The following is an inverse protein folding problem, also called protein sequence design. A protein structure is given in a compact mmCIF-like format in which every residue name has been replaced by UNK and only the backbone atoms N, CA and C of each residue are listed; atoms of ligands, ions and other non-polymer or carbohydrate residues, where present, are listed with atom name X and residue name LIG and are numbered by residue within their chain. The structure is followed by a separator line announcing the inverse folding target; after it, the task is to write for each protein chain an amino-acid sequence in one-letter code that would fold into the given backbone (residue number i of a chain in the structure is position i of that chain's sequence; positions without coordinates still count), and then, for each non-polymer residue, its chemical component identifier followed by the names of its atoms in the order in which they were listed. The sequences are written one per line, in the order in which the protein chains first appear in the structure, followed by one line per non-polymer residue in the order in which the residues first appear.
data_IF_553309753962
#
_entry.id   IF_553309753962
#
_cell.length_a   1.000
_cell.length_b   1.000
_cell.length_c   1.000
_cell.angle_alpha   90.00
_cell.angle_beta   90.00
_cell.angle_gamma   90.00
#
_symmetry.space_group_name_H-M   'P 1'
#
loop_
_entity.id
_entity.type
_entity.pdbx_description
1 polymer ?
#
# COMPACT_ATOMS: atom_id res chain seq x y z
N UNK A 1 -12.48 33.07 -18.35
CA UNK A 1 -13.57 31.86 -17.65
C UNK A 1 -14.21 30.89 -18.31
N UNK A 2 -15.58 31.32 -19.15
CA UNK A 2 -15.92 30.31 -19.79
C UNK A 2 -15.05 29.84 -21.11
N UNK A 3 -14.11 30.49 -21.81
CA UNK A 3 -13.38 29.90 -23.01
C UNK A 3 -12.35 28.59 -22.24
N UNK A 4 -11.93 29.22 -21.19
CA UNK A 4 -10.47 28.69 -20.59
C UNK A 4 -11.55 26.77 -20.24
N UNK A 5 -12.64 27.22 -19.51
CA UNK A 5 -13.45 25.47 -19.27
C UNK A 5 -13.64 24.88 -20.23
N UNK A 6 -14.27 25.69 -21.65
CA UNK A 6 -14.34 24.83 -22.68
C UNK A 6 -13.28 24.06 -23.51
N UNK A 7 -12.15 24.69 -23.32
CA UNK A 7 -10.76 24.18 -23.51
C UNK A 7 -10.07 23.36 -22.85
N UNK A 8 -10.10 23.08 -21.78
CA UNK A 8 -10.07 21.93 -20.59
C UNK A 8 -11.12 20.92 -20.92
N UNK A 9 -12.29 21.16 -21.02
CA UNK A 9 -13.14 20.26 -20.87
C UNK A 9 -13.22 19.55 -22.58
N UNK A 10 -12.34 19.82 -23.65
CA UNK A 10 -12.25 19.86 -24.98
C UNK A 10 -10.92 19.03 -24.24
N UNK A 11 -9.95 19.17 -23.55
CA UNK A 11 -8.03 18.37 -23.25
C UNK A 11 -8.87 17.05 -22.45
N UNK A 12 -9.92 17.18 -21.54
CA UNK A 12 -10.38 16.62 -21.12
C UNK A 12 -11.52 15.16 -21.61
N UNK A 13 -12.10 15.73 -22.59
CA UNK A 13 -12.55 14.60 -23.41
C UNK A 13 -11.48 13.63 -24.54
N UNK A 14 -10.87 14.59 -24.70
CA UNK A 14 -9.65 13.83 -25.63
C UNK A 14 -9.19 12.63 -25.09
N UNK A 15 -9.36 12.78 -23.91
CA UNK A 15 -8.83 11.32 -23.14
C UNK A 15 -10.18 10.20 -23.20
N UNK A 16 -10.02 9.48 -23.82
CA UNK A 16 -10.53 8.58 -24.41
C UNK A 16 -11.86 7.78 -23.29
N UNK A 17 -11.05 7.57 -22.13
CA UNK A 17 -11.98 7.25 -20.90
C UNK A 17 -12.56 8.25 -19.70
N UNK A 18 -12.73 9.46 -20.28
CA UNK A 18 -13.94 10.78 -19.84
C UNK A 18 -14.77 10.50 -20.92
N UNK A 19 -14.69 10.46 -22.01
CA UNK A 19 -15.87 10.59 -23.11
C UNK A 19 -17.12 9.70 -22.74
N UNK A 20 -16.74 8.70 -22.16
CA UNK A 20 -17.82 7.78 -21.78
C UNK A 20 -18.57 8.44 -20.49
N UNK A 21 -18.01 9.28 -20.28
CA UNK A 21 -19.63 10.20 -19.14
C UNK A 21 -20.38 10.80 -19.88
N UNK A 22 -21.80 10.64 -19.34
CA UNK A 22 -22.85 10.52 -19.85
C UNK A 22 -23.34 12.48 -20.04
N UNK A 23 -22.35 12.97 -18.74
CA UNK A 23 -23.01 14.65 -18.65
C UNK A 23 -21.05 14.83 -17.83
N UNK A 24 -20.36 16.20 -18.75
CA UNK A 24 -19.25 16.80 -18.11
C UNK A 24 -19.98 17.74 -17.36
N UNK A 25 -20.68 18.04 -17.05
CA UNK A 25 -21.40 18.88 -16.22
C UNK A 25 -21.55 18.52 -14.65
N UNK A 26 -21.43 17.08 -14.46
CA UNK A 26 -21.12 16.62 -12.90
C UNK A 26 -19.89 17.17 -12.31
N UNK A 27 -18.67 17.69 -13.05
CA UNK A 27 -17.62 17.65 -12.96
C UNK A 27 -17.53 19.60 -12.54
N UNK A 28 -18.51 20.20 -13.50
CA UNK A 28 -18.46 22.17 -13.04
C UNK A 28 -18.57 22.66 -11.84
N UNK A 29 -19.27 21.55 -11.06
CA UNK A 29 -19.28 21.81 -9.46
C UNK A 29 -18.58 20.78 -8.76
N UNK A 30 -17.62 20.29 -8.91
CA UNK A 30 -17.11 19.35 -8.32
C UNK A 30 -15.58 19.43 -8.56
N UNK A 31 -14.97 19.74 -9.09
CA UNK A 31 -13.52 20.14 -9.52
C UNK A 31 -12.80 21.66 -9.49
N UNK A 32 -12.53 21.94 -8.66
CA UNK A 32 -11.14 23.17 -9.09
C UNK A 32 -10.31 22.70 -10.33
N UNK A 33 -10.80 23.33 -11.65
CA UNK A 33 -9.87 22.86 -13.18
C UNK A 33 -8.70 23.33 -12.65
N UNK A 34 -8.16 24.22 -12.38
CA UNK A 34 -7.08 25.09 -12.00
C UNK A 34 -6.17 24.38 -11.76
N UNK A 35 -6.11 23.21 -10.13
CA UNK A 35 -6.02 21.60 -9.57
C UNK A 35 -5.77 20.90 -11.05
N UNK A 36 -6.71 20.88 -11.78
CA UNK A 36 -6.26 19.40 -13.13
C UNK A 36 -5.56 19.96 -13.84
N UNK A 37 -5.46 21.47 -14.09
CA UNK A 37 -4.46 21.63 -14.93
C UNK A 37 -3.31 21.52 -14.66
N UNK A 38 -2.74 22.24 -13.71
CA UNK A 38 -1.30 21.96 -13.74
C UNK A 38 -0.98 20.34 -13.04
N UNK A 39 -1.61 19.26 -12.99
CA UNK A 39 -0.80 18.19 -12.87
C UNK A 39 -0.96 17.70 -14.45
N UNK A 40 -1.55 18.16 -15.17
CA UNK A 40 -1.58 17.41 -16.81
C UNK A 40 -0.22 17.48 -17.14
N UNK A 41 0.61 18.80 -16.88
CA UNK A 41 1.85 18.53 -17.34
C UNK A 41 2.84 17.68 -16.59
N UNK A 42 2.26 17.14 -15.32
CA UNK A 42 3.39 16.58 -14.65
C UNK A 42 3.78 14.76 -15.36
N UNK A 43 2.56 14.61 -15.99
CA UNK A 43 1.50 13.31 -15.72
C UNK A 43 2.01 12.81 -17.19
N UNK A 44 2.60 14.07 -18.66
CA UNK A 44 2.77 13.73 -19.76
C UNK A 44 4.33 12.81 -19.61
N UNK A 45 5.25 12.82 -18.72
CA UNK A 45 6.30 12.55 -18.71
C UNK A 45 6.40 10.99 -17.97
N UNK A 46 5.18 10.47 -18.08
CA UNK A 46 4.67 8.46 -17.86
C UNK A 46 3.24 8.60 -19.12
N UNK A 47 3.68 8.78 -20.03
CA UNK A 47 3.08 8.18 -20.98
C UNK A 47 2.06 6.92 -20.83
N UNK A 48 2.94 5.80 -20.80
CA UNK A 48 1.76 4.26 -20.44
C UNK A 48 0.82 4.73 -19.31
N UNK A 49 0.95 5.30 -17.98
CA UNK A 49 0.43 5.43 -17.33
C UNK A 49 -0.65 6.94 -16.91
N UNK A 50 -0.22 7.77 -18.17
CA UNK A 50 -0.60 8.95 -18.07
C UNK A 50 -2.53 9.13 -17.91
N UNK A 51 -3.27 7.91 -18.77
CA UNK A 51 -4.50 8.05 -18.66
C UNK A 51 -4.98 7.37 -17.30
N UNK A 52 -4.58 6.59 -16.87
CA UNK A 52 -4.86 5.86 -15.46
C UNK A 52 -4.74 6.80 -14.37
N UNK A 53 -3.40 7.94 -14.20
CA UNK A 53 -3.44 8.53 -13.44
C UNK A 53 -3.73 9.97 -13.34
N UNK A 54 -5.00 10.54 -14.92
CA UNK A 54 -5.69 11.56 -15.13
C UNK A 54 -6.84 11.03 -14.46
N UNK A 55 -7.47 10.25 -14.78
CA UNK A 55 -8.61 9.64 -14.62
C UNK A 55 -9.44 9.52 -12.86
N UNK A 56 -7.65 8.97 -12.25
CA UNK A 56 -7.53 8.72 -11.01
C UNK A 56 -7.58 10.08 -10.28
N UNK A 57 -6.55 11.32 -10.71
CA UNK A 57 -6.75 12.37 -10.02
C UNK A 57 -8.13 12.92 -10.05
N UNK A 58 -8.58 13.31 -11.22
CA UNK A 58 -10.54 13.53 -11.27
C UNK A 58 -11.35 13.16 -10.03
N UNK A 59 -11.06 11.73 -10.05
CA UNK A 59 -11.68 10.82 -8.78
C UNK A 59 -11.29 11.49 -7.62
N UNK A 60 -10.17 11.53 -7.48
CA UNK A 60 -9.58 12.02 -6.03
C UNK A 60 -10.24 13.41 -5.71
N UNK A 61 -10.28 13.63 -6.82
CA UNK A 61 -10.69 15.63 -6.70
C UNK A 61 -12.17 15.97 -6.41
N UNK A 62 -12.78 14.63 -7.05
CA UNK A 62 -14.61 14.72 -6.80
C UNK A 62 -15.19 14.83 -5.57
N UNK A 63 -14.33 15.29 -4.37
CA UNK A 63 -15.28 15.71 -3.25
C UNK A 63 -15.86 14.33 -2.54
N UNK A 64 -15.75 13.31 -3.43
CA UNK A 64 -16.16 11.76 -2.58
C UNK A 64 -15.63 11.58 -1.55
N UNK A 65 -16.45 11.27 -0.47
CA UNK A 65 -15.76 10.94 1.04
C UNK A 65 -14.74 10.03 0.97
N UNK A 66 -15.61 8.81 0.32
CA UNK A 66 -14.33 7.56 0.22
C UNK A 66 -13.23 7.78 -0.14
N UNK A 67 -12.83 8.94 -1.22
CA UNK A 67 -11.43 8.99 -2.01
C UNK A 67 -10.80 9.80 -0.96
N UNK A 68 -11.29 10.47 0.09
CA UNK A 68 -10.27 11.79 1.12
C UNK A 68 -9.51 11.27 1.28
N UNK A 69 -8.27 10.05 1.75
CA UNK A 69 -7.67 9.78 1.95
C UNK A 69 -6.47 9.59 1.27
N UNK A 70 -6.76 9.27 -0.46
CA UNK A 70 -6.02 9.08 -1.18
C UNK A 70 -5.53 10.77 -1.80
N UNK A 71 -6.87 11.54 -2.13
CA UNK A 71 -6.44 12.68 -1.95
C UNK A 71 -5.56 14.04 -0.52
N UNK A 72 -5.84 13.42 0.23
CA UNK A 72 -4.86 14.16 1.05
C UNK A 72 -3.20 13.22 0.83
N UNK A 73 -2.88 11.77 0.64
CA UNK A 73 -1.95 11.31 0.03
C UNK A 73 -1.26 12.16 -0.98
N UNK A 74 -2.12 12.56 -2.04
CA UNK A 74 -1.69 12.82 -3.79
C UNK A 74 -1.65 14.30 -3.36
N UNK A 75 -2.06 14.87 -2.36
CA UNK A 75 -2.11 16.79 -1.91
C UNK A 75 -0.81 17.56 -1.24
N UNK A 76 -1.24 16.61 0.06
CA UNK A 76 -0.77 16.93 2.01
C UNK A 76 -0.40 15.81 2.25
N UNK A 77 0.66 15.04 2.07
CA UNK A 77 1.40 13.97 2.46
C UNK A 77 1.40 14.10 3.53
N UNK A 78 2.52 15.50 4.60
CA UNK A 78 2.55 15.44 5.85
C UNK A 78 1.59 15.29 6.61
N UNK A 79 0.33 15.71 6.60
CA UNK A 79 -0.66 15.31 7.08
C UNK A 79 -0.82 13.71 7.79
N UNK A 80 -0.23 12.78 6.74
CA UNK A 80 -0.88 11.84 7.51
C UNK A 80 0.46 10.78 7.50
N UNK A 81 1.28 11.13 7.96
CA UNK A 81 2.80 10.52 8.46
C UNK A 81 2.54 9.73 9.50
N UNK A 82 1.20 9.91 10.84
CA UNK A 82 1.13 9.03 11.61
C UNK A 82 0.21 7.78 11.05
N UNK A 83 0.04 7.88 10.14
CA UNK A 83 -1.77 7.22 9.50
C UNK A 83 -1.07 5.62 9.03
N UNK A 84 -1.96 4.68 9.17
CA UNK A 84 -2.15 3.26 9.10
C UNK A 84 -2.58 3.34 8.14
N UNK A 85 -2.18 3.15 6.72
CA UNK A 85 -2.44 2.77 5.00
C UNK A 85 -3.29 1.78 4.79
N UNK A 86 -4.34 2.17 4.44
CA UNK A 86 -5.43 0.59 3.76
C UNK A 86 -4.63 -0.54 3.13
N UNK A 87 -4.75 -1.83 3.28
CA UNK A 87 -3.94 -2.87 3.11
C UNK A 87 -2.81 -2.89 3.15
N UNK A 88 -2.24 -2.39 3.90
CA UNK A 88 -0.41 -2.66 4.22
C UNK A 88 -0.39 -3.98 4.87
N UNK A 89 0.10 -4.68 5.31
CA UNK A 89 0.63 -5.92 6.17
C UNK A 89 0.50 -5.85 7.48
N UNK A 90 -0.19 -6.09 8.67
CA UNK A 90 0.05 -6.02 10.04
C UNK A 90 1.36 -7.39 10.08
N UNK A 91 1.36 -6.50 12.03
CA UNK A 91 2.26 -7.64 12.81
C UNK A 91 1.51 -8.68 12.55
N UNK A 92 1.31 -9.76 11.83
CA UNK A 92 1.00 -11.33 12.32
C UNK A 92 1.57 -12.06 13.32
N UNK A 93 2.80 -11.91 13.47
CA UNK A 93 3.22 -12.38 14.85
C UNK A 93 2.44 -11.99 16.12
N UNK A 94 2.17 -10.86 16.34
CA UNK A 94 1.00 -10.39 17.55
C UNK A 94 0.59 -11.26 17.86
N UNK A 95 -0.65 -12.08 16.53
CA UNK A 95 -1.64 -12.80 16.68
C UNK A 95 -1.19 -13.94 17.18
N UNK A 96 -0.12 -14.84 16.39
CA UNK A 96 0.70 -15.82 16.64
C UNK A 96 0.81 -16.29 18.01
N UNK A 97 1.59 -15.12 19.17
CA UNK A 97 1.32 -14.61 20.02
C UNK A 97 0.74 -15.05 21.15
N UNK A 98 -0.42 -14.83 20.80
CA UNK A 98 -1.55 -14.74 21.14
C UNK A 98 -2.61 -16.18 21.45
N UNK A 99 -2.06 -16.95 20.31
CA UNK A 99 -2.31 -18.35 20.29
C UNK A 99 -2.14 -19.18 21.95
N UNK A 100 -1.13 -18.68 22.00
CA UNK A 100 -0.15 -19.61 22.94
C UNK A 100 -1.11 -19.40 24.65
N UNK A 101 -2.07 -18.97 24.84
CA UNK A 101 -3.29 -18.43 26.13
C UNK A 101 -4.49 -19.10 26.23
N UNK A 102 -4.70 -20.34 25.31
CA UNK A 102 -5.57 -20.94 25.36
C UNK A 102 -5.95 -22.26 26.04
N UNK A 103 -5.24 -22.70 26.17
CA UNK A 103 -4.60 -24.68 26.49
C UNK A 103 -3.60 -24.47 27.33
N UNK A 104 -4.18 -25.03 28.28
CA UNK A 104 -3.39 -25.44 29.69
C UNK A 104 -1.82 -26.58 29.64
N UNK A 105 -1.87 -26.83 27.94
CA UNK A 105 -0.09 -27.25 27.85
C UNK A 105 0.33 -26.47 27.17
N UNK A 106 0.88 -25.34 27.32
CA UNK A 106 2.16 -24.45 26.01
C UNK A 106 2.79 -25.54 25.11
N UNK A 107 2.08 -25.75 24.17
CA UNK A 107 2.80 -27.04 22.87
C UNK A 107 3.90 -26.34 22.37
N UNK A 108 4.33 -24.73 22.38
CA UNK A 108 5.06 -23.74 21.89
C UNK A 108 5.45 -22.80 22.76
N UNK A 109 6.22 -22.07 22.93
CA UNK A 109 6.94 -21.01 23.33
C UNK A 109 7.54 -19.98 23.02
N UNK A 110 7.19 -18.68 22.80
CA UNK A 110 8.58 -18.03 21.85
C UNK A 110 9.40 -16.93 22.53
N UNK A 111 10.30 -17.03 22.12
CA UNK A 111 11.65 -16.42 22.97
C UNK A 111 12.36 -15.40 21.95
N UNK A 112 13.13 -14.55 22.26
CA UNK A 112 14.68 -13.51 21.47
C UNK A 112 15.58 -13.71 21.47
N UNK A 113 16.57 -13.76 20.59
CA UNK A 113 17.74 -13.49 20.62
C UNK A 113 18.36 -12.23 20.96
N UNK A 114 19.55 -12.24 22.16
CA UNK A 114 20.37 -11.03 22.59
C UNK A 114 19.50 -9.67 21.67
N UNK A 115 19.47 -10.08 20.57
CA UNK A 115 19.25 -8.59 19.84
C UNK A 115 17.58 -8.35 19.44
N UNK A 116 17.38 -9.28 20.33
CA UNK A 116 15.77 -8.80 19.64
C UNK A 116 14.95 -10.00 18.64
N UNK A 117 15.55 -10.65 17.79
CA UNK A 117 15.20 -11.68 16.87
C UNK A 117 14.18 -12.41 17.22
N UNK A 118 13.24 -12.82 17.09
CA UNK A 118 11.57 -13.88 17.38
C UNK A 118 12.03 -15.05 17.19
N UNK A 119 12.25 -16.20 18.21
CA UNK A 119 12.20 -17.39 17.53
C UNK A 119 11.16 -18.31 18.40
N UNK A 120 10.65 -19.34 17.93
CA UNK A 120 9.45 -19.99 18.66
C UNK A 120 10.32 -21.08 19.32
N UNK A 121 10.10 -22.36 19.96
CA UNK A 121 10.10 -23.48 20.53
C UNK A 121 9.05 -24.20 20.42
N UNK A 122 8.76 -25.58 19.94
CA UNK A 122 7.85 -26.15 20.00
C UNK A 122 8.09 -27.46 20.87
N UNK A 123 7.01 -28.30 21.04
CA UNK A 123 7.10 -29.63 21.72
C UNK A 123 7.75 -29.73 23.14
N UNK A 124 6.49 -28.70 23.71
CA UNK A 124 6.24 -28.16 25.18
C UNK A 124 6.90 -26.52 25.26
N UNK A 125 7.47 -26.20 24.56
CA UNK A 125 8.33 -24.93 24.49
C UNK A 125 9.52 -24.53 24.91
N UNK A 126 9.88 -25.73 25.62
CA UNK A 126 11.09 -24.86 26.77
C UNK A 126 12.24 -25.80 25.80
N UNK A 127 13.74 -24.68 26.00
CA UNK A 127 14.54 -24.96 25.16
C UNK A 127 15.45 -26.56 26.24
N UNK A 128 15.68 -26.96 24.75
CA UNK A 128 16.55 -28.43 25.05
C UNK A 128 17.09 -28.69 24.12
N UNK A 129 17.82 -27.51 22.84
CA UNK A 129 19.12 -27.79 22.29
C UNK A 129 19.14 -26.18 21.77
N UNK A 130 20.77 -25.95 21.77
CA UNK A 130 21.27 -24.52 20.99
C UNK A 130 21.44 -24.43 19.61
N UNK A 131 20.79 -23.32 19.15
CA UNK A 131 21.18 -22.77 17.76
C UNK A 131 22.03 -21.52 17.35
N UNK A 132 22.20 -21.49 16.49
CA UNK A 132 22.68 -19.74 15.81
C UNK A 132 21.39 -18.98 15.36
N UNK A 133 21.11 -17.79 15.55
CA UNK A 133 19.96 -16.91 15.17
C UNK A 133 19.66 -17.40 13.58
N UNK A 134 19.13 -17.46 12.68
CA UNK A 134 18.95 -17.43 11.46
C UNK A 134 19.12 -16.42 10.79
N UNK A 135 19.31 -15.20 11.17
CA UNK A 135 19.32 -13.48 10.80
C UNK A 135 21.20 -13.75 10.00
N UNK A 136 21.05 -13.60 9.33
CA UNK A 136 22.49 -13.48 8.47
C UNK A 136 23.50 -12.59 9.15
N UNK A 137 23.40 -11.47 10.06
CA UNK A 137 23.69 -10.43 10.36
C UNK A 137 23.91 -10.52 12.13
N UNK A 138 23.53 -11.62 12.25
CA UNK A 138 23.24 -11.71 14.32
C UNK A 138 24.02 -13.12 14.31
N UNK A 139 23.69 -14.04 14.15
CA UNK A 139 24.63 -15.58 14.29
C UNK A 139 24.31 -15.60 15.65
N UNK A 140 23.83 -14.76 16.60
CA UNK A 140 24.22 -15.36 18.40
C UNK A 140 23.46 -16.46 18.55
N UNK A 141 23.40 -16.98 19.75
CA UNK A 141 23.58 -18.44 20.37
C UNK A 141 21.77 -18.48 20.72
N UNK A 142 20.80 -19.14 20.41
CA UNK A 142 19.74 -18.57 20.59
C UNK A 142 19.11 -20.30 21.56
N UNK A 143 18.26 -20.02 22.31
CA UNK A 143 17.90 -21.61 22.89
C UNK A 143 18.45 -21.68 24.48
N UNK A 144 18.59 -23.29 24.35
CA UNK A 144 19.17 -23.38 25.79
C UNK A 144 19.25 -25.08 25.78
N UNK A 145 19.65 -25.59 27.07
CA UNK A 145 19.70 -27.08 27.23
C UNK A 145 19.09 -27.73 28.39
N UNK A 146 18.51 -28.39 28.98
CA UNK A 146 17.85 -29.05 29.99
C UNK A 146 16.40 -28.02 30.40
N UNK A 147 15.79 -27.95 29.23
CA UNK A 147 14.56 -27.02 29.37
C UNK A 147 14.76 -25.79 30.12
N UNK A 148 16.40 -25.08 30.00
CA UNK A 148 16.96 -23.96 30.47
C UNK A 148 17.29 -23.03 29.31
N UNK A 149 16.21 -21.70 29.41
CA UNK A 149 17.28 -20.99 28.36
C UNK A 149 18.52 -20.08 28.92
N UNK A 150 19.29 -19.99 27.45
CA UNK A 150 20.69 -19.27 27.93
C UNK A 150 20.12 -17.76 28.44
N UNK A 151 20.77 -17.49 29.23
CA UNK A 151 20.64 -16.33 30.10
C UNK A 151 20.72 -14.95 29.09
N UNK A 152 21.60 -15.32 27.86
CA UNK A 152 21.18 -13.96 27.13
C UNK A 152 19.71 -14.22 26.28
N UNK A 153 18.96 -14.94 26.05
CA UNK A 153 17.73 -14.76 25.65
C UNK A 153 17.02 -14.23 26.64
N UNK A 154 15.36 -14.28 25.81
CA UNK A 154 14.55 -13.64 26.98
C UNK A 154 13.32 -14.46 26.38
N UNK A 155 11.96 -14.21 26.74
CA UNK A 155 11.14 -15.38 27.05
C UNK A 155 10.11 -14.08 26.04
N UNK A 156 8.93 -13.87 25.55
CA UNK A 156 8.09 -13.44 24.29
C UNK A 156 7.11 -13.82 25.41
N UNK A 157 6.36 -12.59 26.27
CA UNK A 157 4.99 -13.50 27.21
C UNK A 157 3.83 -12.60 26.03
N UNK A 158 4.52 -11.28 25.32
CA UNK A 158 3.30 -10.54 24.45
C UNK A 158 4.64 -9.98 23.45
N UNK A 159 4.39 -9.81 22.04
CA UNK A 159 4.94 -8.84 21.46
C UNK A 159 3.53 -7.43 21.56
N UNK A 160 4.36 -6.24 21.71
CA UNK A 160 3.36 -5.48 21.05
C UNK A 160 3.41 -4.90 19.91
N UNK A 161 2.08 -5.32 19.10
CA UNK A 161 1.80 -4.84 18.10
C UNK A 161 2.93 -3.87 17.25
N UNK A 162 4.05 -4.10 16.85
CA UNK A 162 5.17 -3.67 16.00
C UNK A 162 4.07 -3.64 14.20
N UNK A 163 2.93 -3.55 14.31
CA UNK A 163 2.34 -2.25 13.12
C UNK A 163 2.63 -1.13 12.76
N UNK A 164 3.51 -0.89 11.76
CA UNK A 164 4.16 0.39 11.08
C UNK A 164 2.69 1.36 10.62
N UNK A 165 2.67 3.09 10.58
CA UNK A 165 2.36 3.80 9.98
C UNK A 165 3.06 3.79 8.57
N UNK A 166 2.17 4.59 7.44
CA UNK A 166 2.61 4.47 6.25
C UNK A 166 2.68 3.14 5.78
N UNK A 167 3.70 3.43 4.38
CA UNK A 167 4.19 2.33 3.57
C UNK A 167 5.05 1.15 3.87
N UNK A 168 4.25 0.17 3.87
CA UNK A 168 5.25 -1.14 4.67
C UNK A 168 5.49 -1.92 3.33
N UNK A 169 5.05 -1.93 2.05
CA UNK A 169 5.31 -2.98 1.21
C UNK A 169 7.04 -3.42 0.80
N UNK A 170 7.85 -3.21 0.31
CA UNK A 170 9.25 -3.59 0.77
C UNK A 170 9.25 -2.69 -0.81
N UNK A 171 10.27 -3.32 -0.85
CA UNK A 171 10.37 -3.69 -3.01
C UNK A 171 9.67 -4.43 -3.34
N UNK A 172 9.08 -4.01 -4.35
CA UNK A 172 7.63 -4.31 -5.46
C UNK A 172 8.41 -5.83 -6.03
N UNK A 173 9.67 -6.19 -6.27
CA UNK A 173 10.27 -7.20 -6.52
C UNK A 173 10.31 -8.39 -5.54
N UNK A 174 10.27 -7.93 -3.99
CA UNK A 174 9.92 -9.26 -3.14
C UNK A 174 8.77 -8.97 -2.63
N UNK A 175 7.41 -8.47 -3.44
CA UNK A 175 6.02 -9.08 -3.56
C UNK A 175 5.85 -10.39 -3.96
N UNK A 176 4.82 -11.10 -3.53
CA UNK A 176 4.54 -12.41 -3.84
C UNK A 176 3.80 -12.06 -5.59
N UNK A 177 4.24 -13.34 -5.89
CA UNK A 177 3.33 -13.28 -7.34
C UNK A 177 2.10 -13.25 -7.87
N UNK A 178 1.40 -13.77 -6.10
CA UNK A 178 -0.26 -13.91 -6.08
C UNK A 178 -0.66 -12.52 -4.67
N UNK A 179 -2.14 -12.54 -4.77
CA UNK A 179 -2.45 -11.37 -3.57
C UNK A 179 -3.11 -11.98 -2.71
N UNK A 180 -2.05 -11.41 -1.73
CA UNK A 180 -2.42 -12.46 -0.02
C UNK A 180 -3.17 -11.00 0.05
N UNK A 181 -4.47 -11.97 1.27
CA UNK A 181 -5.44 -11.14 1.78
C UNK A 181 -4.90 -10.45 2.99
N UNK A 182 -5.63 -9.10 3.63
CA UNK A 182 -5.00 -8.52 4.80
C UNK A 182 -6.30 -8.11 5.50
N UNK A 183 -5.69 -9.17 6.70
CA UNK A 183 -7.50 -8.71 7.58
C UNK A 183 -8.80 -9.98 7.21
N UNK A 184 -9.62 -8.75 7.31
CA UNK A 184 -10.58 -9.35 6.34
C UNK A 184 -11.34 -9.22 5.00
N UNK A 185 -10.26 -8.04 4.54
CA UNK A 185 -10.35 -7.76 3.10
C UNK A 185 -9.55 -8.80 1.66
N UNK A 186 -10.78 -9.13 0.62
CA UNK A 186 -10.54 -10.46 0.07
C UNK A 186 -9.03 -9.70 -0.59
N UNK A 187 -8.54 -10.76 -1.37
CA UNK A 187 -6.96 -10.43 -2.01
C UNK A 187 -7.47 -9.82 -3.11
N UNK A 188 -7.97 -9.43 -4.06
CA UNK A 188 -8.75 -8.49 -5.35
C UNK A 188 -8.85 -6.90 -4.55
N UNK A 189 -9.73 -7.15 -2.98
CA UNK A 189 -9.79 -5.53 -2.57
C UNK A 189 -8.18 -5.15 -2.21
N UNK A 190 -7.49 -6.13 -1.84
CA UNK A 190 -6.20 -5.52 -1.05
C UNK A 190 -5.49 -5.05 -2.01
N UNK A 191 -5.35 -5.55 -3.21
CA UNK A 191 -4.85 -5.06 -4.27
C UNK A 191 -5.25 -3.79 -5.26
N UNK A 192 -6.80 -4.04 -5.18
CA UNK A 192 -7.13 -2.80 -5.44
C UNK A 192 -6.71 -1.49 -4.25
N UNK A 193 -6.83 -1.25 -3.37
CA UNK A 193 -6.31 -0.43 -2.30
C UNK A 193 -5.18 -0.18 -2.67
N UNK A 194 -3.92 -1.28 -2.50
CA UNK A 194 -2.80 -0.85 -2.83
C UNK A 194 -2.68 -0.14 -4.58
N UNK A 195 -3.09 -0.07 -5.15
CA UNK A 195 -3.08 0.43 -6.52
C UNK A 195 -3.61 2.21 -6.06
N UNK A 196 -4.82 2.32 -5.85
CA UNK A 196 -5.18 3.11 -5.04
C UNK A 196 -3.97 4.32 -4.01
N UNK A 197 -3.49 4.03 -3.18
CA UNK A 197 -2.25 4.73 -2.70
C UNK A 197 -1.08 4.64 -3.37
N UNK A 198 -0.74 3.78 -4.41
CA UNK A 198 0.56 4.04 -5.01
C UNK A 198 0.64 4.51 -6.50
N UNK A 199 -1.01 5.18 -6.79
CA UNK A 199 -0.97 6.07 -7.78
C UNK A 199 -1.11 7.81 -6.53
N UNK A 200 -1.94 7.16 -5.65
CA UNK A 200 -1.87 8.82 -5.05
C UNK A 200 -0.14 9.22 -4.70
N UNK A 201 0.73 7.98 -3.94
CA UNK A 201 2.24 8.24 -3.43
C UNK A 201 2.75 9.10 -5.02
N UNK A 202 2.62 8.51 -5.99
CA UNK A 202 2.95 8.77 -7.41
C UNK A 202 2.89 10.53 -7.84
N UNK A 203 1.84 10.67 -7.68
CA UNK A 203 0.79 11.55 -8.14
C UNK A 203 1.75 12.95 -6.86
N UNK A 204 1.52 12.70 -5.89
CA UNK A 204 2.05 13.32 -4.87
C UNK A 204 3.98 13.60 -4.84
N UNK A 205 4.70 12.66 -5.57
CA UNK A 205 6.05 12.61 -6.40
C UNK A 205 6.41 13.87 -7.82
N UNK A 206 5.03 13.72 -8.39
CA UNK A 206 5.10 14.11 -9.46
C UNK A 206 4.45 15.85 -9.56
N UNK A 207 3.83 16.10 -8.33
CA UNK A 207 3.50 17.34 -7.93
C UNK A 207 4.64 18.21 -7.01
N UNK A 208 5.59 17.36 -6.63
CA UNK A 208 7.14 18.01 -5.89
C UNK A 208 6.56 17.77 -4.70
N UNK A 209 6.09 16.71 -4.02
CA UNK A 209 6.12 16.23 -2.86
C UNK A 209 7.19 14.72 -2.41
N UNK A 210 8.05 14.86 -3.42
CA UNK A 210 8.96 13.53 -2.81
C UNK A 210 9.29 13.14 -1.59
N UNK A 211 9.59 14.32 -0.86
CA UNK A 211 10.51 14.35 0.22
C UNK A 211 9.62 14.01 1.44
N UNK A 212 8.26 14.44 1.39
CA UNK A 212 7.29 13.82 2.27
C UNK A 212 6.72 12.13 1.81
N UNK A 213 6.72 12.28 0.29
CA UNK A 213 6.96 10.92 0.28
C UNK A 213 7.63 9.39 0.66
N UNK A 214 8.93 9.93 0.88
CA UNK A 214 10.21 9.56 1.37
C UNK A 214 9.93 8.77 2.34
N UNK A 215 9.53 10.48 3.37
CA UNK A 215 9.16 9.90 4.78
C UNK A 215 7.75 8.70 5.06
N UNK A 216 7.18 8.40 4.42
CA UNK A 216 5.96 7.85 4.37
C UNK A 216 6.47 6.46 4.56
N UNK A 217 7.15 6.16 3.14
CA UNK A 217 7.41 4.46 2.84
C UNK A 217 8.57 4.35 3.58
N UNK A 218 8.24 3.17 4.12
CA UNK A 218 9.60 2.35 5.12
C UNK A 218 10.82 2.04 4.95
N UNK A 219 10.91 1.68 3.59
CA UNK A 219 11.89 0.98 2.27
C UNK A 219 12.95 2.27 2.46
N UNK A 220 14.45 2.08 2.32
CA UNK A 220 15.31 2.76 2.30
C UNK A 220 15.62 3.09 0.81
N UNK A 221 14.85 4.24 0.33
CA UNK A 221 14.13 4.44 -0.93
C UNK A 221 14.66 5.94 -1.43
N UNK A 222 15.72 6.30 -1.66
CA UNK A 222 16.47 7.41 -1.82
C UNK A 222 15.58 8.35 -3.04
N UNK A 223 15.13 9.65 -2.77
CA UNK A 223 13.74 10.97 -3.14
C UNK A 223 14.06 10.44 -5.02
N UNK A 224 15.15 10.63 -5.55
CA UNK A 224 15.59 10.08 -7.36
C UNK A 224 14.88 8.81 -7.72
N UNK A 225 15.22 7.77 -7.00
CA UNK A 225 14.46 6.43 -7.42
C UNK A 225 12.95 5.90 -6.64
N UNK A 226 12.01 7.47 -6.09
CA UNK A 226 11.15 6.92 -5.50
C UNK A 226 9.67 6.75 -6.82
N UNK A 227 9.88 7.76 -7.83
CA UNK A 227 9.19 7.66 -8.72
C UNK A 227 8.94 6.26 -9.50
N UNK A 228 10.19 5.74 -9.96
CA UNK A 228 10.61 4.25 -10.08
C UNK A 228 10.14 3.17 -9.18
N UNK A 229 10.28 3.23 -7.82
CA UNK A 229 9.88 2.60 -6.84
C UNK A 229 8.25 2.93 -6.77
N UNK A 230 7.46 3.46 -7.02
CA UNK A 230 5.90 3.30 -7.00
C UNK A 230 5.51 3.24 -7.94
N UNK A 231 6.26 3.58 -9.74
CA UNK A 231 5.83 2.46 -10.75
C UNK A 231 5.85 1.15 -10.90
N UNK A 232 7.07 0.60 -10.10
CA UNK A 232 7.07 -0.61 -10.75
C UNK A 232 6.01 -1.84 -9.05
N UNK A 233 5.55 -0.81 -8.43
CA UNK A 233 4.62 -1.25 -7.88
C UNK A 233 3.06 -1.00 -8.25
N UNK A 234 2.88 -0.06 -9.43
CA UNK A 234 1.66 0.12 -10.18
C UNK A 234 1.65 -1.21 -11.27
N UNK A 235 2.45 -1.22 -11.56
CA UNK A 235 2.73 -2.55 -12.52
C UNK A 235 2.57 -3.78 -11.68
N UNK A 236 3.37 -4.19 -10.86
CA UNK A 236 2.97 -5.45 -9.99
C UNK A 236 1.24 -5.36 -9.87
N UNK A 237 0.83 -4.19 -9.32
CA UNK A 237 -0.76 -4.07 -8.91
C UNK A 237 -1.54 -4.34 -9.91
N UNK A 238 -1.12 -3.69 -11.04
CA UNK A 238 -1.99 -4.08 -12.65
C UNK A 238 -1.86 -5.76 -13.05
N UNK A 239 -0.46 -6.12 -13.12
CA UNK A 239 -0.16 -7.55 -13.17
C UNK A 239 -1.04 -8.49 -12.38
N UNK A 240 -0.84 -8.07 -11.20
CA UNK A 240 -1.94 -9.16 -10.21
C UNK A 240 -3.36 -8.68 -10.41
N UNK A 241 -4.29 -7.99 -10.73
CA UNK A 241 -5.27 -7.39 -11.10
C UNK A 241 -5.96 -8.02 -12.64
N UNK A 242 -4.93 -7.90 -13.38
CA UNK A 242 -5.11 -9.18 -14.68
C UNK A 242 -4.80 -10.50 -14.28
N UNK A 243 -4.09 -11.40 -13.86
CA UNK A 243 -4.34 -12.53 -13.17
C UNK A 243 -5.58 -12.81 -12.47
N UNK A 244 -6.17 -11.83 -11.99
CA UNK A 244 -6.80 -12.44 -11.74
C UNK A 244 -8.39 -12.15 -11.98
N UNK A 245 -8.89 -11.15 -12.83
CA UNK A 245 -9.97 -10.71 -13.64
C UNK A 245 -9.57 -12.03 -14.89
N UNK A 246 -8.16 -13.00 -14.86
CA UNK A 246 -8.28 -13.44 -15.73
C UNK A 246 -8.62 -13.07 -17.59
N UNK A 247 -8.07 -11.89 -17.49
CA UNK A 247 -8.11 -10.62 -19.07
C UNK A 247 -6.88 -10.45 -19.35
N UNK A 248 -6.69 -9.65 -20.26
CA UNK A 248 -5.69 -8.79 -21.28
C UNK A 248 -4.97 -7.48 -20.35
N UNK A 249 -4.29 -7.27 -20.12
CA UNK A 249 -4.02 -5.55 -20.10
C UNK A 249 -5.07 -4.73 -20.31
N UNK A 250 -5.48 -4.81 -21.34
CA UNK A 250 -6.82 -3.96 -22.07
C UNK A 250 -8.01 -3.56 -21.16
N UNK A 251 -7.93 -4.81 -20.89
CA UNK A 251 -9.86 -4.99 -20.40
C UNK A 251 -9.20 -5.01 -18.82
N UNK A 252 -7.75 -5.24 -18.46
CA UNK A 252 -7.74 -4.66 -17.07
C UNK A 252 -7.39 -3.25 -16.51
N UNK A 253 -7.37 -2.75 -17.80
CA UNK A 253 -7.27 -0.88 -17.35
C UNK A 253 -8.67 -0.49 -17.67
N UNK A 254 -9.69 -0.94 -19.05
CA UNK A 254 -10.93 -0.86 -18.78
C UNK A 254 -12.17 -1.28 -17.29
N UNK A 255 -11.68 -2.19 -16.89
CA UNK A 255 -11.84 -2.55 -15.63
C UNK A 255 -11.32 -1.69 -14.22
N UNK A 256 -10.41 -1.00 -14.08
CA UNK A 256 -9.86 -0.27 -13.23
C UNK A 256 -10.59 0.98 -13.72
N UNK A 257 -10.80 1.70 -14.77
CA UNK A 257 -11.03 2.97 -15.53
C UNK A 257 -12.83 3.04 -14.93
N UNK A 258 -13.34 1.49 -14.68
CA UNK A 258 -14.97 1.58 -14.70
C UNK A 258 -15.02 1.68 -13.56
N UNK A 259 -14.23 1.30 -12.30
CA UNK A 259 -14.07 1.00 -10.81
C UNK A 259 -13.94 2.65 -10.69
N UNK A 260 -13.02 3.87 -11.37
CA UNK A 260 -12.94 4.81 -11.10
C UNK A 260 -14.17 5.80 -11.38
N UNK A 261 -14.93 5.58 -12.54
CA UNK A 261 -16.12 5.98 -12.85
C UNK A 261 -16.94 5.46 -11.95
N UNK A 262 -17.26 4.51 -11.37
CA UNK A 262 -17.90 4.25 -9.99
C UNK A 262 -18.08 4.92 -8.40
N UNK A 263 -16.66 5.09 -8.61
CA UNK A 263 -16.40 6.24 -7.32
C UNK A 263 -16.70 7.54 -7.89
N UNK A 264 -16.62 8.03 -8.76
CA UNK A 264 -16.94 9.90 -8.66
C UNK A 264 -18.48 9.30 -9.33
N UNK A 265 -19.33 8.42 -9.49
CA UNK A 265 -20.60 8.97 -9.78
C UNK A 265 -21.38 8.40 -8.29
N UNK A 266 -21.05 7.41 -7.45
CA UNK A 266 -21.25 7.47 -6.23
C UNK A 266 -20.64 7.87 -4.80
N UNK A 267 -21.63 9.35 -4.46
CA UNK A 267 -21.09 9.18 -3.25
C UNK A 267 -21.48 9.30 -1.84
N UNK A 268 -22.15 8.28 -1.96
CA UNK A 268 -23.10 7.06 -0.46
C UNK A 268 -21.00 6.77 0.07
N UNK A 269 -20.93 6.26 1.21
CA UNK A 269 -20.03 5.78 1.81
C UNK A 269 -19.86 4.68 1.74
#
# INVERSE_FOLDING_TARGET
DDEDKTNVFLQLSLFKALSNLPNLTILEGKIKIQACLSAIRCFSNLEPYSSILYHFWVVINSGNPSTRLFLLLATHPQHVYEWFFPAMPHDNLSDVFGLNRGDNSNSFLFYACPRGHPYVITNCGQPNQTYLCPVSNCQLAIGGENHTLLSSNRIVFARVDATKPGHCLGPASERPNFCIPQRELKPLSVTLLNLLVHLSLLIATLTGHVKDVVRLVHSEVNSDSMQTFLVQHIEKDLALLSNRIAKNNDDTNSAVHTFFKHLLLNDEP
#
